data_IF_271634727755
#
_entry.id   IF_271634727755
#
_cell.length_a   1.000
_cell.length_b   1.000
_cell.length_c   1.000
_cell.angle_alpha   90.00
_cell.angle_beta   90.00
_cell.angle_gamma   90.00
#
_symmetry.space_group_name_H-M   'P 1'
#
loop_
_entity.id
_entity.type
_entity.pdbx_description
1 polymer ?
#
# COMPACT_ATOMS: atom_id res chain seq x y z
N UNK A 1 11.25 16.94 -0.03
CA UNK A 1 9.95 16.52 0.29
C UNK A 1 9.61 16.15 -1.56
N UNK A 2 9.90 14.87 -1.70
CA UNK A 2 9.60 14.04 -2.98
C UNK A 2 7.95 14.01 -3.02
N UNK A 3 7.69 14.29 -5.08
CA UNK A 3 6.60 13.82 -5.23
C UNK A 3 6.57 12.64 -4.70
N UNK A 4 4.67 12.64 -4.91
CA UNK A 4 3.83 11.24 -4.90
C UNK A 4 4.47 10.39 -5.76
N UNK A 5 4.24 10.38 -7.32
CA UNK A 5 5.19 9.69 -8.10
C UNK A 5 6.68 8.88 -7.80
N UNK A 6 7.29 10.03 -7.00
CA UNK A 6 9.02 9.44 -6.51
C UNK A 6 8.78 8.44 -5.43
N UNK A 7 7.72 8.52 -4.61
CA UNK A 7 7.34 7.47 -3.66
C UNK A 7 7.00 6.10 -4.30
N UNK A 8 5.97 6.12 -5.59
CA UNK A 8 5.27 5.18 -6.08
C UNK A 8 7.03 4.75 -6.95
N UNK A 9 7.37 5.22 -7.61
CA UNK A 9 8.78 4.77 -7.81
C UNK A 9 9.93 4.08 -6.89
N UNK A 10 10.19 4.37 -5.46
CA UNK A 10 10.95 4.02 -4.38
C UNK A 10 9.90 2.43 -4.73
N UNK A 11 8.48 2.56 -4.43
CA UNK A 11 7.49 0.79 -4.57
C UNK A 11 8.17 0.22 -5.45
N UNK A 12 8.23 0.80 -6.89
CA UNK A 12 8.87 0.27 -8.05
C UNK A 12 10.42 -0.48 -8.29
N UNK A 13 11.03 0.04 -7.01
CA UNK A 13 12.37 -0.46 -6.69
C UNK A 13 12.37 -1.80 -6.06
N UNK A 14 11.14 -1.77 -4.99
CA UNK A 14 10.76 -2.92 -4.14
C UNK A 14 10.51 -4.04 -5.28
N UNK A 15 9.52 -3.82 -5.75
CA UNK A 15 9.27 -4.59 -7.09
C UNK A 15 9.87 -5.53 -7.96
N UNK A 16 11.44 -4.41 -8.33
CA UNK A 16 12.25 -5.00 -9.05
C UNK A 16 12.90 -6.02 -8.14
N UNK A 17 13.27 -5.57 -6.79
CA UNK A 17 14.30 -6.51 -6.28
C UNK A 17 13.79 -7.98 -5.54
N UNK A 18 12.19 -8.14 -5.43
CA UNK A 18 11.35 -9.00 -5.58
C UNK A 18 11.67 -9.80 -6.89
N UNK A 19 11.47 -9.01 -7.84
CA UNK A 19 11.30 -10.18 -9.27
C UNK A 19 12.65 -10.52 -9.75
N UNK A 20 14.23 -9.62 -9.19
CA UNK A 20 15.33 -10.05 -9.31
C UNK A 20 15.40 -11.62 -8.61
N UNK A 21 15.48 -11.35 -7.11
CA UNK A 21 15.80 -12.51 -6.07
C UNK A 21 14.72 -13.49 -6.24
N UNK A 22 13.63 -13.44 -6.96
CA UNK A 22 12.60 -14.82 -6.67
C UNK A 22 12.76 -15.46 -5.89
N UNK A 23 11.96 -14.69 -4.53
CA UNK A 23 12.46 -15.29 -2.85
C UNK A 23 11.01 -16.49 -2.94
N UNK A 24 10.26 -16.95 -4.31
CA UNK A 24 9.04 -17.74 -3.96
C UNK A 24 9.69 -19.07 -3.72
N UNK A 25 8.89 -20.42 -3.53
CA UNK A 25 9.60 -21.68 -3.59
C UNK A 25 10.06 -22.29 -5.09
N UNK A 26 11.49 -22.55 -4.73
CA UNK A 26 11.96 -23.20 -6.03
C UNK A 26 12.99 -21.85 -6.43
N UNK A 27 12.69 -20.64 -6.21
CA UNK A 27 13.63 -19.61 -7.03
C UNK A 27 12.56 -19.17 -7.95
N UNK A 28 11.22 -18.95 -7.69
CA UNK A 28 10.39 -18.47 -8.48
C UNK A 28 10.17 -16.87 -7.84
N UNK A 29 9.58 -16.06 -8.97
CA UNK A 29 8.74 -15.02 -8.25
C UNK A 29 7.54 -15.22 -8.21
N UNK A 30 7.15 -14.34 -7.04
CA UNK A 30 5.68 -14.52 -6.28
C UNK A 30 5.30 -13.83 -6.71
N UNK A 31 3.58 -14.18 -6.58
CA UNK A 31 2.64 -12.84 -7.30
C UNK A 31 3.04 -11.71 -6.03
N UNK A 32 2.44 -10.58 -6.83
CA UNK A 32 3.38 -9.11 -5.73
C UNK A 32 1.63 -8.59 -6.02
N UNK A 33 1.27 -8.03 -4.64
CA UNK A 33 0.35 -6.74 -4.67
C UNK A 33 0.57 -6.02 -3.91
N UNK A 34 0.77 -4.55 -5.00
CA UNK A 34 0.85 -3.35 -3.85
C UNK A 34 -0.43 -2.88 -3.15
N UNK A 35 0.14 -2.54 -1.96
CA UNK A 35 -1.28 -1.68 -1.31
C UNK A 35 -0.64 -0.71 -1.34
N UNK A 36 -1.95 0.51 -1.60
CA UNK A 36 -1.66 1.91 -0.95
C UNK A 36 -2.21 2.15 0.20
N UNK A 37 -1.76 2.59 1.23
CA UNK A 37 -2.16 2.95 2.90
C UNK A 37 -3.60 3.88 2.70
N UNK A 38 -3.98 3.52 3.87
CA UNK A 38 -4.89 4.74 3.83
C UNK A 38 -4.84 5.99 3.77
N UNK A 39 -5.28 7.64 2.99
CA UNK A 39 -4.50 8.46 3.45
C UNK A 39 -4.52 9.33 4.80
N UNK A 40 -3.43 10.06 5.30
CA UNK A 40 -3.73 10.56 6.25
C UNK A 40 -4.32 12.09 6.77
N UNK A 41 -5.16 11.89 7.84
CA UNK A 41 -5.74 12.95 8.58
C UNK A 41 -4.72 14.44 8.01
N UNK A 42 -5.62 14.99 8.19
CA UNK A 42 -5.45 17.13 8.53
C UNK A 42 -4.69 16.95 9.48
N UNK A 43 -5.28 16.52 10.40
CA UNK A 43 -4.79 16.69 11.94
C UNK A 43 -3.97 15.79 12.00
N UNK A 44 -2.74 15.85 12.87
CA UNK A 44 -1.66 14.99 12.73
C UNK A 44 -1.42 15.24 14.36
N UNK A 45 -2.03 16.01 14.62
CA UNK A 45 -1.93 16.38 15.98
C UNK A 45 -0.44 17.31 16.47
N UNK A 46 0.37 16.92 17.25
CA UNK A 46 1.67 17.05 17.66
C UNK A 46 2.86 16.98 16.14
N UNK A 47 2.40 16.13 15.80
CA UNK A 47 3.29 15.45 14.31
C UNK A 47 3.35 16.97 13.00
N UNK A 48 2.49 18.00 13.21
CA UNK A 48 2.57 18.21 11.85
C UNK A 48 3.62 18.85 11.31
N UNK A 49 4.90 19.43 12.54
CA UNK A 49 6.18 19.81 12.00
C UNK A 49 6.81 18.49 11.06
N UNK A 50 6.88 17.37 11.65
CA UNK A 50 7.23 16.45 11.09
C UNK A 50 6.74 15.82 9.53
N UNK A 51 5.26 15.91 9.43
CA UNK A 51 4.37 15.45 8.42
C UNK A 51 3.95 16.34 7.79
N UNK A 52 4.32 17.95 7.78
CA UNK A 52 4.55 18.82 6.49
C UNK A 52 3.99 18.24 5.14
N UNK A 53 3.01 18.83 4.56
CA UNK A 53 2.42 18.55 3.43
C UNK A 53 2.05 17.06 2.90
N UNK A 54 2.12 16.45 4.01
CA UNK A 54 2.18 14.81 4.09
C UNK A 54 0.86 14.39 4.07
N UNK A 55 -0.48 14.70 4.47
CA UNK A 55 -1.93 14.77 4.36
C UNK A 55 -2.05 14.82 2.81
N UNK A 56 -2.04 15.55 1.98
CA UNK A 56 -1.76 16.19 1.06
C UNK A 56 -1.41 15.25 -0.07
N UNK A 57 -0.46 14.91 0.18
CA UNK A 57 0.59 13.62 -0.45
C UNK A 57 -0.05 12.53 -0.91
N UNK A 58 -0.41 12.22 0.72
CA UNK A 58 -1.03 10.68 0.84
C UNK A 58 -1.73 10.49 -0.02
N UNK A 59 -3.02 11.52 -0.50
CA UNK A 59 -4.01 11.70 -0.77
C UNK A 59 -4.22 11.12 -2.33
N UNK A 60 -2.70 11.26 -2.59
CA UNK A 60 -2.35 10.53 -4.31
C UNK A 60 -1.47 9.79 -3.94
N UNK A 61 -1.54 9.23 -3.45
CA UNK A 61 -0.66 7.89 -3.08
C UNK A 61 -1.39 6.67 -3.90
N UNK A 62 -2.64 6.73 -3.35
CA UNK A 62 -3.43 4.84 -4.35
C UNK A 62 -3.68 5.55 -6.09
N UNK A 63 -3.63 6.57 -6.36
CA UNK A 63 -3.63 6.61 -8.00
C UNK A 63 -2.07 6.23 -8.43
N UNK A 64 -1.34 7.11 -7.58
CA UNK A 64 0.28 6.92 -7.98
C UNK A 64 0.60 5.40 -8.37
N UNK A 65 0.28 4.15 -6.99
CA UNK A 65 0.47 2.99 -7.12
C UNK A 65 -0.24 2.59 -8.22
N UNK A 66 -1.67 2.53 -7.98
CA UNK A 66 -1.97 1.84 -9.54
C UNK A 66 -1.82 1.86 -10.26
N UNK A 67 -1.49 3.43 -10.67
CA UNK A 67 -0.46 3.46 -12.37
C UNK A 67 0.78 2.83 -12.14
N UNK A 68 1.58 2.55 -11.62
CA UNK A 68 2.68 2.05 -11.32
C UNK A 68 2.11 0.38 -11.53
N UNK A 69 1.14 0.14 -10.63
CA UNK A 69 1.09 -1.36 -10.92
C UNK A 69 0.43 -1.83 -12.38
N UNK A 70 -0.24 -1.13 -12.90
CA UNK A 70 -0.72 -1.32 -14.41
C UNK A 70 0.32 -1.09 -15.28
N UNK A 71 1.65 -0.33 -15.10
CA UNK A 71 2.55 -0.32 -15.66
C UNK A 71 3.34 -1.99 -15.38
N UNK A 72 3.38 -2.41 -14.46
CA UNK A 72 3.95 -3.75 -14.05
C UNK A 72 3.35 -4.64 -14.29
N UNK A 73 1.69 -4.75 -14.43
CA UNK A 73 0.80 -5.53 -14.51
C UNK A 73 0.82 -6.90 -13.30
N UNK A 74 0.76 -5.91 -11.94
CA UNK A 74 0.81 -7.00 -10.95
C UNK A 74 -0.96 -6.14 -9.94
N UNK A 75 -1.11 -6.60 -9.25
CA UNK A 75 -2.46 -6.30 -8.86
C UNK A 75 -2.31 -5.61 -7.72
N UNK A 76 -3.30 -4.32 -7.58
CA UNK A 76 -3.07 -3.36 -6.85
C UNK A 76 -4.85 -3.73 -5.47
N UNK A 77 -4.32 -2.83 -4.75
CA UNK A 77 -5.47 -2.88 -3.67
C UNK A 77 -5.14 -1.47 -2.90
N UNK A 78 -6.73 -0.18 -3.03
CA UNK A 78 -6.33 0.67 -2.15
C UNK A 78 -7.19 0.58 -0.44
N UNK A 79 -5.81 0.70 0.58
CA UNK A 79 -6.53 0.52 1.74
C UNK A 79 -7.48 1.66 2.32
N UNK A 80 -7.36 2.46 1.55
CA UNK A 80 -8.23 3.81 2.07
C UNK A 80 -9.41 3.45 1.74
N UNK A 81 -10.04 2.64 0.37
CA UNK A 81 -11.46 2.43 0.49
C UNK A 81 -12.29 1.21 1.51
N UNK A 82 -11.24 0.44 2.21
CA UNK A 82 -11.68 0.14 3.37
C UNK A 82 -11.65 0.74 4.68
N UNK A 83 -10.64 1.10 4.99
CA UNK A 83 -10.49 1.95 6.31
C UNK A 83 -9.83 3.25 6.11
N UNK A 84 -9.83 3.96 7.76
CA UNK A 84 -9.08 5.54 7.34
C UNK A 84 -8.33 5.40 8.36
N UNK A 85 -7.13 6.39 8.98
CA UNK A 85 -6.60 6.86 9.86
C UNK A 85 -7.51 7.25 11.07
N UNK A 86 -6.99 6.84 12.58
CA UNK A 86 -7.31 6.87 13.72
C UNK A 86 -7.47 8.51 13.58
N UNK A 87 -8.18 9.08 14.12
CA UNK A 87 -8.32 10.53 14.97
C UNK A 87 -7.56 10.86 15.79
N UNK A 88 -7.21 9.59 16.89
CA UNK A 88 -5.78 9.78 17.57
C UNK A 88 -4.77 10.42 17.36
N UNK A 89 -4.19 10.30 16.18
CA UNK A 89 -2.81 10.97 15.65
C UNK A 89 -3.32 11.23 14.72
N UNK A 90 -3.90 10.62 13.39
CA UNK A 90 -4.25 11.00 11.59
C UNK A 90 -3.63 10.39 10.99
N UNK A 91 -2.44 9.56 11.45
CA UNK A 91 -2.03 8.39 10.27
C UNK A 91 -1.63 6.83 10.88
N UNK A 92 -1.86 6.85 12.12
CA UNK A 92 -2.34 5.29 12.19
C UNK A 92 -3.27 4.65 12.15
N UNK A 93 -4.01 3.61 12.05
CA UNK A 93 -5.02 2.78 12.01
C UNK A 93 -5.60 1.66 13.52
N UNK A 94 -6.40 1.43 14.01
CA UNK A 94 -6.98 1.55 15.18
C UNK A 94 -7.16 -0.23 14.98
N UNK A 95 -7.43 -0.70 16.10
CA UNK A 95 -7.90 -2.07 15.79
C UNK A 95 -8.47 -2.52 15.21
N UNK A 96 -9.70 -1.74 15.17
CA UNK A 96 -11.07 -2.18 14.20
C UNK A 96 -10.43 -2.14 13.10
N UNK A 97 -10.09 -1.48 12.53
CA UNK A 97 -9.60 -0.88 11.24
C UNK A 97 -8.62 -1.61 10.52
N UNK A 98 -7.51 -2.18 11.53
CA UNK A 98 -6.56 -3.64 11.42
C UNK A 98 -7.22 -4.61 11.40
N UNK A 99 -8.42 -5.03 11.68
CA UNK A 99 -9.23 -5.97 11.17
C UNK A 99 -10.03 -6.57 9.99
N UNK A 100 -10.20 -5.07 9.79
CA UNK A 100 -11.30 -4.94 8.95
C UNK A 100 -10.35 -5.13 7.47
N UNK A 101 -8.93 -4.29 7.54
CA UNK A 101 -8.45 -4.30 6.63
C UNK A 101 -7.61 -5.46 6.40
N UNK A 102 -7.57 -6.62 7.36
CA UNK A 102 -7.11 -8.37 7.35
C UNK A 102 -7.98 -8.71 6.56
N UNK A 103 -9.45 -8.79 6.71
CA UNK A 103 -10.18 -9.61 6.20
C UNK A 103 -10.54 -9.03 4.53
N UNK A 104 -10.20 -7.90 4.39
CA UNK A 104 -10.33 -7.46 2.77
C UNK A 104 -9.29 -7.96 2.17
N UNK A 105 -8.05 -7.69 2.71
CA UNK A 105 -6.39 -8.57 1.90
C UNK A 105 -6.92 -9.87 1.74
N UNK A 106 -7.40 -10.78 2.89
CA UNK A 106 -7.95 -12.04 2.75
C UNK A 106 -8.67 -12.03 1.38
N UNK A 107 -10.07 -11.56 1.52
CA UNK A 107 -10.77 -12.14 0.07
C UNK A 107 -9.67 -11.38 -1.28
N UNK A 108 -8.82 -9.73 -1.03
CA UNK A 108 -8.31 -9.77 -2.38
C UNK A 108 -7.15 -10.87 -2.88
N UNK A 109 -6.40 -11.34 -2.12
CA UNK A 109 -5.86 -12.27 -2.07
C UNK A 109 -5.86 -13.82 -2.47
N UNK A 110 -7.62 -13.91 -2.20
CA UNK A 110 -8.07 -14.86 -2.96
C UNK A 110 -8.70 -14.93 -3.94
N UNK A 111 -9.27 -13.40 -4.70
CA UNK A 111 -9.88 -13.18 -5.78
C UNK A 111 -8.42 -13.50 -6.91
N UNK A 112 -7.46 -12.54 -6.60
CA UNK A 112 -6.45 -13.10 -7.35
C UNK A 112 -6.04 -14.83 -7.51
N UNK A 113 -6.59 -15.55 -7.21
CA UNK A 113 -6.37 -16.79 -7.30
C UNK A 113 -5.08 -17.36 -6.58
N UNK A 114 -4.44 -16.66 -5.12
CA UNK A 114 -3.28 -17.27 -5.05
C UNK A 114 -3.36 -18.37 -4.00
N UNK A 115 -4.62 -19.35 -4.68
CA UNK A 115 -4.55 -20.88 -3.77
C UNK A 115 -3.11 -21.81 -4.76
N UNK A 116 -2.48 -22.14 -3.98
CA UNK A 116 -1.36 -23.53 -3.30
C UNK A 116 -0.85 -23.98 -4.89
N UNK A 117 0.09 -23.23 -5.60
CA UNK A 117 0.96 -23.98 -6.19
C UNK A 117 1.64 -25.08 -5.22
N UNK A 118 0.86 -26.28 -4.65
CA UNK A 118 1.93 -27.13 -4.33
C UNK A 118 2.82 -27.73 -5.42
#
# INVERSE_FOLDING_TARGET
>A
NKPPSEVAMGIGCLVYDIKELAPGPGGSTPEIMIVAPPPMQDDVKEWKSIFAGAPEKSRLLALEFEVLADSLELHFFDAGSVVSCSEADGFHIDAEAHRLLGTALARAVDAIGWSRST
#
